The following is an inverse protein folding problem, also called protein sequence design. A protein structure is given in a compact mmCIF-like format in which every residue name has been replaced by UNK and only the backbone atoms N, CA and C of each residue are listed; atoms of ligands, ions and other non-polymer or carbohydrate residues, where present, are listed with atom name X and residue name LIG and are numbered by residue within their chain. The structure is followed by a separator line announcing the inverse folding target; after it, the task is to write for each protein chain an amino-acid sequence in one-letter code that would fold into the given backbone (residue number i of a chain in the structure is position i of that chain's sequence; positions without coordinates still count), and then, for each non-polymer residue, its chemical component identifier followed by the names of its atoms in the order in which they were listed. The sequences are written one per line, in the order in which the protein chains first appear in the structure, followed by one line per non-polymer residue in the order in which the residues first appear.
data_IF_561459524974
#
_entry.id   IF_561459524974
#
_cell.length_a   1.000
_cell.length_b   1.000
_cell.length_c   1.000
_cell.angle_alpha   90.00
_cell.angle_beta   90.00
_cell.angle_gamma   90.00
#
_symmetry.space_group_name_H-M   'P 1'
#
loop_
_entity.id
_entity.type
_entity.pdbx_description
1 polymer ?
#
# COMPACT_ATOMS: atom_id res chain seq x y z
N UNK A 1 3.34 12.68 0.62
CA UNK A 1 2.86 11.40 0.30
C UNK A 1 1.26 11.52 0.78
N UNK A 2 0.69 10.72 -0.45
CA UNK A 2 -1.38 10.38 -0.17
C UNK A 2 -1.19 9.25 0.24
N UNK A 3 -1.77 8.31 0.52
CA UNK A 3 -2.73 6.91 0.81
C UNK A 3 -3.85 7.09 -0.11
N UNK A 4 -4.51 6.42 -1.02
CA UNK A 4 -5.66 6.51 -1.28
C UNK A 4 -6.20 5.06 -1.00
N UNK A 5 -7.23 4.94 0.01
CA UNK A 5 -7.96 3.97 0.52
C UNK A 5 -9.19 3.65 0.08
N UNK A 6 -9.39 2.85 -0.81
CA UNK A 6 -10.87 2.32 -1.26
C UNK A 6 -11.31 1.05 -0.50
N UNK A 7 -12.69 0.80 -0.41
CA UNK A 7 -13.37 -0.30 0.13
C UNK A 7 -14.60 -0.29 -1.10
N UNK A 8 -14.69 -1.95 -1.50
CA UNK A 8 -15.62 -2.16 -2.00
C UNK A 8 -16.32 -3.46 -1.74
N UNK A 9 -17.52 -3.00 -1.06
CA UNK A 9 -18.19 -4.83 -1.32
C UNK A 9 -19.10 -4.45 -2.87
N UNK A 10 -19.18 -5.63 -3.37
CA UNK A 10 -19.92 -5.95 -4.51
C UNK A 10 -20.38 -7.28 -4.69
N UNK A 11 -21.78 -6.69 -4.42
CA UNK A 11 -22.18 -7.92 -3.56
C UNK A 11 -22.49 -9.43 -5.24
N UNK A 12 -22.37 -10.16 -4.58
CA UNK A 12 -21.88 -11.36 -4.94
C UNK A 12 -21.29 -11.13 -6.68
N UNK A 13 -19.88 -10.41 -6.01
CA UNK A 13 -18.97 -10.52 -6.98
C UNK A 13 -20.21 -10.24 -8.65
N UNK A 14 -20.89 -9.11 -8.45
CA UNK A 14 -21.39 -8.63 -9.88
C UNK A 14 -22.63 -9.62 -10.47
N UNK A 15 -22.93 -10.82 -9.42
CA UNK A 15 -24.00 -11.43 -9.87
C UNK A 15 -22.96 -12.71 -10.87
N UNK A 16 -21.94 -13.14 -10.83
CA UNK A 16 -21.22 -13.65 -11.33
C UNK A 16 -21.24 -13.01 -12.86
N UNK A 17 -21.32 -12.13 -13.50
CA UNK A 17 -21.77 -11.50 -14.74
C UNK A 17 -20.42 -10.66 -15.43
N UNK A 18 -19.80 -11.51 -15.93
CA UNK A 18 -18.12 -10.84 -16.30
C UNK A 18 -17.91 -9.27 -16.39
N UNK A 19 -19.25 -8.66 -17.82
CA UNK A 19 -19.11 -7.23 -17.99
C UNK A 19 -18.85 -6.54 -16.80
N UNK A 20 -20.15 -7.04 -15.47
CA UNK A 20 -20.25 -5.88 -14.93
C UNK A 20 -18.44 -6.17 -13.52
N UNK A 21 -18.28 -7.30 -13.24
CA UNK A 21 -16.78 -7.15 -12.98
C UNK A 21 -16.09 -6.56 -13.58
N UNK A 22 -15.66 -6.58 -14.58
CA UNK A 22 -14.26 -5.90 -15.63
C UNK A 22 -15.19 -4.08 -15.40
N UNK A 23 -16.11 -3.87 -15.87
CA UNK A 23 -16.71 -2.16 -15.58
C UNK A 23 -16.75 -1.97 -13.62
N UNK A 24 -16.78 -2.59 -13.15
CA UNK A 24 -16.41 -2.15 -11.39
C UNK A 24 -14.72 -1.99 -11.59
N UNK A 25 -13.92 -2.98 -11.80
CA UNK A 25 -12.62 -3.08 -11.61
C UNK A 25 -11.65 -1.71 -12.36
N UNK A 26 -12.54 -1.76 -13.30
CA UNK A 26 -12.02 -0.43 -14.33
C UNK A 26 -12.48 0.62 -13.39
N UNK A 27 -13.60 1.17 -12.66
CA UNK A 27 -14.22 2.18 -12.27
C UNK A 27 -13.26 2.25 -10.71
N UNK A 28 -12.78 1.32 -9.42
CA UNK A 28 -11.86 1.03 -9.00
C UNK A 28 -10.46 1.34 -9.30
N UNK A 29 -10.07 0.94 -10.26
CA UNK A 29 -8.66 1.69 -10.94
C UNK A 29 -8.37 3.12 -11.03
N UNK A 30 -9.65 3.79 -11.66
CA UNK A 30 -9.65 5.17 -12.13
C UNK A 30 -9.91 6.35 -10.72
N UNK A 31 -10.24 5.37 -9.61
CA UNK A 31 -9.97 6.23 -8.43
C UNK A 31 -8.29 6.29 -7.60
N UNK A 32 -7.48 5.66 -8.53
CA UNK A 32 -6.27 5.31 -8.10
C UNK A 32 -5.94 4.97 -6.47
N UNK A 33 -6.40 3.75 -6.22
CA UNK A 33 -6.27 3.62 -5.14
C UNK A 33 -4.80 2.83 -5.06
N UNK A 34 -4.02 3.27 -3.92
CA UNK A 34 -2.68 2.59 -2.94
C UNK A 34 -3.06 1.22 -2.03
N UNK A 35 -4.29 1.39 -2.05
CA UNK A 35 -4.89 0.33 -0.83
C UNK A 35 -6.41 -0.28 -1.22
N UNK A 36 -7.00 -1.27 -1.56
CA UNK A 36 -8.07 -1.68 -1.98
C UNK A 36 -8.76 -3.18 -1.24
N UNK A 37 -9.63 -2.73 -0.20
CA UNK A 37 -10.30 -3.98 0.26
C UNK A 37 -11.65 -4.16 -0.44
N UNK A 38 -11.86 -6.10 -0.86
CA UNK A 38 -13.09 -6.04 -1.94
C UNK A 38 -13.63 -7.18 -0.83
N UNK A 39 -15.20 -7.25 -0.44
CA UNK A 39 -15.90 -8.12 -0.34
C UNK A 39 -16.87 -8.42 -1.38
N UNK A 40 -17.63 -9.72 -0.78
CA UNK A 40 -18.67 -10.30 -1.43
C UNK A 40 -17.98 -10.87 -2.87
N UNK A 41 -16.90 -11.28 -2.80
CA UNK A 41 -15.90 -12.66 -4.09
C UNK A 41 -16.93 -13.93 -4.08
N UNK A 42 -17.90 -13.70 -4.00
CA UNK A 42 -18.94 -15.39 -3.66
C UNK A 42 -18.63 -16.25 -5.04
N UNK A 43 -18.10 -17.44 -4.66
CA UNK A 43 -18.19 -18.42 -6.23
C UNK A 43 -16.51 -18.04 -6.75
N UNK A 44 -15.89 -17.21 -6.07
CA UNK A 44 -13.80 -17.32 -6.45
C UNK A 44 -13.58 -18.30 -5.74
N UNK A 45 -13.99 -19.05 -4.94
CA UNK A 45 -13.17 -20.49 -4.53
C UNK A 45 -12.92 -21.20 -5.25
N UNK A 46 -13.74 -21.57 -6.36
CA UNK A 46 -12.88 -22.64 -7.58
C UNK A 46 -12.18 -21.78 -8.21
N UNK A 47 -11.65 -21.13 -8.29
CA UNK A 47 -10.98 -19.96 -9.66
C UNK A 47 -10.37 -18.92 -8.84
N UNK A 48 -9.75 -18.92 -7.27
CA UNK A 48 -9.52 -17.70 -6.51
C UNK A 48 -8.04 -16.85 -7.60
N UNK A 49 -7.28 -18.00 -7.64
CA UNK A 49 -5.89 -17.48 -8.04
C UNK A 49 -6.18 -16.83 -9.47
N UNK A 50 -6.85 -16.95 -9.99
CA UNK A 50 -7.07 -16.60 -11.49
C UNK A 50 -8.31 -15.10 -11.44
N UNK A 51 -9.12 -15.29 -10.58
CA UNK A 51 -9.98 -13.99 -10.07
C UNK A 51 -8.60 -13.10 -9.64
N UNK A 52 -7.64 -13.52 -8.42
CA UNK A 52 -6.54 -12.65 -8.00
C UNK A 52 -6.10 -11.65 -9.40
N UNK A 53 -5.25 -12.43 -10.24
CA UNK A 53 -4.63 -12.16 -11.21
C UNK A 53 -5.24 -11.20 -11.57
N UNK A 54 -6.55 -11.64 -12.65
CA UNK A 54 -7.30 -10.76 -13.10
C UNK A 54 -7.47 -9.45 -12.96
N UNK A 55 -7.51 -9.15 -11.52
CA UNK A 55 -8.19 -7.75 -11.09
C UNK A 55 -6.30 -6.96 -10.72
N UNK A 56 -5.52 -7.82 -10.64
CA UNK A 56 -4.30 -7.38 -10.31
C UNK A 56 -3.61 -6.67 -12.02
N UNK A 57 -4.09 -7.38 -12.80
CA UNK A 57 -3.50 -6.47 -14.23
C UNK A 57 -4.41 -5.40 -14.31
N UNK A 58 -5.82 -5.37 -13.81
CA UNK A 58 -6.86 -4.23 -14.28
C UNK A 58 -6.32 -3.18 -13.24
N UNK A 59 -5.85 -3.55 -11.83
CA UNK A 59 -5.99 -2.60 -11.07
C UNK A 59 -4.64 -1.71 -10.87
N UNK A 60 -3.39 -2.54 -11.64
CA UNK A 60 -1.74 -2.63 -11.25
C UNK A 60 -1.66 -2.68 -9.99
N UNK A 61 -1.97 -3.54 -9.06
CA UNK A 61 -1.70 -3.17 -7.55
C UNK A 61 -1.99 -4.96 -7.40
N UNK A 62 -0.72 -5.32 -6.59
CA UNK A 62 -1.00 -6.76 -5.81
C UNK A 62 -1.74 -6.94 -4.89
N UNK A 63 -2.25 -8.99 -5.15
CA UNK A 63 -3.61 -8.93 -4.75
C UNK A 63 -3.84 -9.94 -3.36
N UNK A 64 -3.43 -10.14 -2.59
CA UNK A 64 -3.62 -11.13 -1.57
C UNK A 64 -5.05 -11.37 -1.30
N UNK A 65 -5.68 -12.64 -0.99
CA UNK A 65 -7.08 -13.28 -1.12
C UNK A 65 -7.24 -14.34 0.96
N UNK A 66 -8.29 -13.68 1.00
CA UNK A 66 -8.66 -14.48 2.40
C UNK A 66 -9.55 -15.82 2.10
N UNK A 67 -9.35 -16.67 3.55
CA UNK A 67 -10.02 -18.13 3.10
C UNK A 67 -11.18 -17.86 2.45
N UNK A 68 -10.90 -19.01 1.50
CA UNK A 68 -12.23 -19.17 0.32
C UNK A 68 -12.37 -18.08 -0.59
N UNK A 69 -11.15 -17.36 -0.98
CA UNK A 69 -11.38 -16.18 -1.70
C UNK A 69 -12.44 -15.47 -2.18
N UNK A 70 -13.06 -14.90 -0.53
CA UNK A 70 -14.32 -14.43 -0.55
C UNK A 70 -14.19 -12.68 -0.22
N UNK A 71 -13.44 -12.62 0.55
CA UNK A 71 -12.27 -10.80 0.41
C UNK A 71 -11.12 -11.14 -0.18
N UNK A 72 -10.55 -9.87 -0.75
CA UNK A 72 -9.04 -9.48 -0.59
C UNK A 72 -8.78 -8.07 -0.55
N UNK A 73 -7.36 -8.14 -0.13
CA UNK A 73 -6.46 -7.20 -0.25
C UNK A 73 -5.67 -6.71 -1.32
N UNK A 74 -5.22 -5.42 -2.01
CA UNK A 74 -4.16 -5.15 -2.81
C UNK A 74 -4.14 -4.26 -2.48
N UNK A 75 -2.02 -3.75 -2.96
CA UNK A 75 -1.97 -2.80 -2.61
C UNK A 75 -1.05 -2.36 -3.59
N UNK A 76 -0.28 -1.34 -3.42
CA UNK A 76 0.52 -0.75 -4.26
C UNK A 76 1.71 -1.25 -3.72
N UNK A 77 2.33 -1.95 -4.05
CA UNK A 77 3.51 -2.18 -3.69
C UNK A 77 5.01 -1.59 -3.72
N UNK A 78 5.12 -0.89 -4.30
CA UNK A 78 5.70 0.54 -4.20
C UNK A 78 5.85 1.70 -3.45
N UNK A 79 4.86 1.53 -2.57
CA UNK A 79 4.17 2.34 -1.38
C UNK A 79 4.26 1.36 -0.13
N UNK A 80 4.05 0.28 -0.65
CA UNK A 80 3.30 -0.48 0.87
C UNK A 80 3.93 -1.82 0.78
N UNK A 81 4.72 -2.37 1.77
CA UNK A 81 5.54 -3.61 1.69
C UNK A 81 5.16 -3.99 2.36
N UNK A 82 4.55 -5.79 1.97
CA UNK A 82 4.10 -6.87 2.77
C UNK A 82 4.69 -7.16 3.75
N UNK A 83 4.40 -7.29 5.06
CA UNK A 83 5.15 -7.73 6.07
C UNK A 83 4.91 -9.05 6.99
N UNK A 84 3.39 -8.87 6.43
CA UNK A 84 2.98 -10.68 7.01
C UNK A 84 1.64 -10.66 6.68
N UNK A 85 1.25 -11.81 6.17
CA UNK A 85 -0.56 -12.42 5.95
C UNK A 85 -0.99 -12.82 7.67
N UNK A 86 -1.87 -12.61 7.60
CA UNK A 86 -2.72 -13.14 8.59
C UNK A 86 -3.62 -14.73 8.26
N UNK A 87 -3.26 -16.11 8.71
CA UNK A 87 -4.53 -16.76 8.31
C UNK A 87 -5.23 -17.01 9.75
N UNK A 88 -6.11 -16.56 9.79
CA UNK A 88 -7.24 -17.01 10.93
C UNK A 88 -8.11 -18.45 10.94
N UNK A 89 -7.39 -18.92 11.49
CA UNK A 89 -8.18 -20.62 11.58
C UNK A 89 -9.22 -20.47 12.63
N UNK A 90 -10.76 -20.96 11.77
CA UNK A 90 -11.37 -21.40 12.87
C UNK A 90 -12.49 -20.09 13.28
N UNK A 91 -12.37 -19.20 12.24
CA UNK A 91 -12.71 -17.92 12.43
C UNK A 91 -14.72 -18.31 12.06
N UNK A 92 -15.20 -17.82 12.23
CA UNK A 92 -16.72 -17.52 12.44
C UNK A 92 -17.65 -16.95 11.88
N UNK A 93 -17.16 -16.10 10.83
CA UNK A 93 -17.66 -15.11 9.94
C UNK A 93 -17.94 -15.95 9.05
N UNK A 94 -18.94 -15.77 8.03
CA UNK A 94 -19.75 -16.02 6.71
C UNK A 94 -18.82 -16.14 5.59
N UNK A 95 -18.27 -14.90 5.74
CA UNK A 95 -16.56 -14.41 4.56
C UNK A 95 -16.03 -14.18 5.95
N UNK A 96 -15.03 -14.88 5.61
CA UNK A 96 -13.60 -14.41 6.61
C UNK A 96 -12.88 -13.16 6.16
N UNK A 97 -12.44 -12.57 6.84
CA UNK A 97 -11.89 -11.61 6.15
C UNK A 97 -10.39 -11.52 5.96
N UNK A 98 -9.84 -10.90 4.46
CA UNK A 98 -8.37 -10.92 3.99
C UNK A 98 -8.01 -9.91 5.47
N UNK A 99 -7.01 -10.76 5.94
CA UNK A 99 -5.70 -9.92 6.75
C UNK A 99 -4.20 -9.83 6.66
N UNK A 100 -3.74 -8.45 6.45
CA UNK A 100 -2.55 -8.29 6.86
C UNK A 100 -1.42 -7.65 7.56
N UNK A 101 -0.39 -7.01 7.45
CA UNK A 101 -0.12 -6.38 7.94
C UNK A 101 1.01 -5.54 6.98
N UNK A 102 0.63 -4.54 6.55
CA UNK A 102 1.60 -3.45 5.54
C UNK A 102 2.70 -2.39 5.84
N UNK A 103 3.42 -2.33 5.74
CA UNK A 103 4.70 -1.38 6.05
C UNK A 103 4.69 -0.14 4.47
N UNK A 104 4.52 1.40 5.77
CA UNK A 104 4.69 2.07 4.54
C UNK A 104 6.15 2.72 3.82
N UNK A 105 6.63 2.40 2.81
CA UNK A 105 7.59 2.48 2.50
C UNK A 105 8.13 4.51 2.81
N UNK A 106 9.03 4.80 3.70
CA UNK A 106 9.35 6.47 3.42
C UNK A 106 9.93 7.14 2.07
N UNK A 107 10.22 6.37 1.39
CA UNK A 107 10.73 7.26 -0.32
C UNK A 107 9.49 6.09 -1.09
N UNK A 108 8.32 6.93 -1.04
CA UNK A 108 7.48 7.54 -2.12
C UNK A 108 8.29 7.42 -3.35
N UNK A 109 7.56 7.57 -4.45
CA UNK A 109 7.63 7.54 -6.01
C UNK A 109 8.78 8.76 -6.06
N UNK A 110 9.31 9.86 -5.23
CA UNK A 110 10.17 10.68 -5.48
C UNK A 110 11.39 10.65 -4.22
N UNK A 111 12.19 10.36 -4.05
CA UNK A 111 13.55 11.11 -2.92
C UNK A 111 13.04 12.42 -3.17
N UNK A 112 12.60 13.08 -2.18
CA UNK A 112 13.20 14.34 -1.70
C UNK A 112 14.72 14.44 -1.82
N UNK A 113 14.92 15.38 -2.80
CA UNK A 113 16.17 16.18 -2.40
C UNK A 113 16.92 15.57 -1.26
N UNK A 114 17.51 15.14 -1.11
CA UNK A 114 18.58 14.68 0.35
C UNK A 114 18.73 16.16 0.71
N UNK A 115 18.15 16.85 2.30
CA UNK A 115 18.35 17.60 2.46
C UNK A 115 19.64 18.00 3.48
N UNK A 116 20.90 18.83 2.61
CA UNK A 116 21.73 18.78 3.38
C UNK A 116 21.76 19.93 4.84
N UNK A 117 22.29 19.49 5.43
CA UNK A 117 22.66 20.40 6.82
C UNK A 117 23.22 21.30 6.51
N UNK A 118 23.07 22.59 6.34
CA UNK A 118 24.22 23.74 5.93
C UNK A 118 26.07 23.36 6.78
N UNK A 119 26.90 22.68 5.92
CA UNK A 119 28.39 23.23 7.02
C UNK A 119 28.56 23.91 7.78
N UNK A 120 28.09 23.85 9.27
CA UNK A 120 29.17 24.23 9.91
C UNK A 120 30.86 24.27 9.90
N UNK A 121 30.87 25.66 8.97
CA UNK A 121 32.14 25.92 8.83
C UNK A 121 32.46 27.06 10.22
N UNK A 122 32.96 25.75 11.09
CA UNK A 122 33.89 26.59 12.19
C UNK A 122 35.28 27.03 11.55
N UNK A 123 35.04 28.59 10.92
CA UNK A 123 36.22 29.72 10.53
C UNK A 123 36.52 29.70 12.23
N UNK A 124 38.00 29.29 12.39
CA UNK A 124 38.71 29.39 13.82
C UNK A 124 38.83 31.13 13.83
N UNK A 125 37.82 32.34 14.30
CA UNK A 125 38.59 33.45 14.71
C UNK A 125 39.66 33.38 15.50
N UNK A 126 40.80 34.20 14.61
CA UNK A 126 42.15 34.47 15.18
C UNK A 126 42.16 35.16 16.39
N UNK A 127 42.61 34.28 17.95
CA UNK A 127 42.71 35.44 18.76
C UNK A 127 43.64 36.79 18.38
N UNK A 128 43.39 37.40 19.16
CA UNK A 128 44.10 39.04 18.73
C UNK A 128 45.39 38.76 19.93
N UNK A 129 46.82 38.69 19.84
CA UNK A 129 47.58 38.41 20.61
C UNK A 129 47.38 40.12 21.68
N UNK A 130 47.54 39.70 22.85
CA UNK A 130 47.64 41.29 23.41
C UNK A 130 49.46 41.84 23.62
N UNK A 131 49.61 42.93 23.31
CA UNK A 131 50.98 43.15 23.26
C UNK A 131 51.85 43.31 24.93
N UNK A 132 52.57 42.65 25.22
CA UNK A 132 53.48 42.81 26.33
C UNK A 132 53.59 44.01 26.45
N UNK A 133 53.63 45.00 27.42
CA UNK A 133 54.44 46.42 27.76
C UNK A 133 55.36 46.04 28.54
N UNK A 134 56.98 45.83 28.14
CA UNK A 134 57.92 46.00 28.98
C UNK A 134 58.03 47.68 28.90
N UNK A 135 57.82 48.20 30.40
CA UNK A 135 58.54 49.01 30.99
C UNK A 135 57.86 49.33 32.39
#
# INVERSE_FOLDING_TARGET
MRINVVTCNFENNGGGVPHRWERMHQRLRSLKPSLLFRQEMWGSEHEGSLVAYRAENVLGLRGWLGQGASTAVFADTELLTPVREWQERGNPWVMPPTALTLRLNPAGRTPCPSWRPPSTSTTPHPHAARPKRSG
#
